data_IF_983850295909
#
_entry.id   IF_983850295909
#
_cell.length_a   1.000
_cell.length_b   1.000
_cell.length_c   1.000
_cell.angle_alpha   90.00
_cell.angle_beta   90.00
_cell.angle_gamma   90.00
#
_symmetry.space_group_name_H-M   'P 1'
#
loop_
_entity.id
_entity.type
_entity.pdbx_description
1 polymer ?
#
# COMPACT_ATOMS: atom_id res chain seq x y z
N UNK A 1 27.01 14.38 -0.38
CA UNK A 1 27.11 16.42 -0.40
C UNK A 1 25.75 16.03 -0.69
N UNK A 2 25.51 17.67 -0.27
CA UNK A 2 24.09 18.25 -0.72
C UNK A 2 24.18 18.96 -2.04
N UNK A 3 23.32 19.39 -2.61
CA UNK A 3 23.41 20.39 -4.02
C UNK A 3 24.28 21.81 -3.96
N UNK A 4 24.10 22.32 -2.64
CA UNK A 4 25.00 23.66 -1.85
C UNK A 4 26.40 23.20 -2.21
N UNK A 5 27.04 22.01 -2.29
CA UNK A 5 28.58 21.65 -1.44
C UNK A 5 28.48 21.14 -0.25
N UNK A 6 27.51 20.84 1.19
CA UNK A 6 27.68 21.01 2.28
C UNK A 6 28.11 19.91 2.07
N UNK A 7 28.26 19.00 3.06
CA UNK A 7 28.13 17.99 3.70
C UNK A 7 27.21 17.33 4.12
N UNK A 8 26.72 15.91 3.80
CA UNK A 8 25.61 14.78 4.23
C UNK A 8 26.32 14.01 5.26
N UNK A 9 25.76 14.27 6.26
CA UNK A 9 26.84 13.42 7.57
C UNK A 9 25.44 12.75 8.33
N UNK A 10 26.02 12.13 9.85
CA UNK A 10 25.02 11.94 10.34
C UNK A 10 24.38 12.87 11.07
N UNK A 11 24.71 13.78 11.12
CA UNK A 11 23.58 15.11 12.18
C UNK A 11 22.33 15.84 11.08
N UNK A 12 22.67 15.53 9.68
CA UNK A 12 21.25 15.03 8.60
C UNK A 12 20.31 13.97 9.14
N UNK A 13 21.08 13.00 9.46
CA UNK A 13 19.91 11.62 9.05
C UNK A 13 19.31 12.16 10.99
N UNK A 14 19.77 12.34 11.99
CA UNK A 14 19.50 12.96 13.19
C UNK A 14 18.12 14.13 13.29
N UNK A 15 18.63 15.39 12.41
CA UNK A 15 17.90 16.16 12.54
C UNK A 15 16.59 15.24 11.42
N UNK A 16 16.89 14.99 10.89
CA UNK A 16 15.66 14.47 9.75
C UNK A 16 14.63 13.55 10.80
N UNK A 17 15.70 12.77 11.23
CA UNK A 17 14.75 11.70 12.71
C UNK A 17 13.93 12.58 13.41
N UNK A 18 14.55 13.46 14.01
CA UNK A 18 13.97 14.73 15.16
C UNK A 18 12.41 15.21 14.56
N UNK A 19 12.68 15.68 13.30
CA UNK A 19 11.76 16.46 12.79
C UNK A 19 10.47 15.59 12.51
N UNK A 20 11.06 14.93 12.12
CA UNK A 20 9.73 13.60 11.79
C UNK A 20 8.92 13.00 12.98
N UNK A 21 9.46 12.94 14.04
CA UNK A 21 9.04 12.82 15.37
C UNK A 21 9.18 13.90 16.30
N UNK A 22 8.64 15.33 15.74
CA UNK A 22 8.12 16.23 16.63
C UNK A 22 6.42 16.00 16.78
N UNK A 23 6.54 16.41 17.94
CA UNK A 23 5.02 16.22 18.18
C UNK A 23 4.48 17.51 17.56
N UNK A 24 4.61 18.54 17.49
CA UNK A 24 4.31 19.84 16.70
C UNK A 24 3.98 19.78 15.28
N UNK A 25 5.11 18.73 14.55
CA UNK A 25 4.94 19.09 12.94
C UNK A 25 3.91 17.83 12.62
N UNK A 26 3.83 17.04 13.81
CA UNK A 26 2.36 15.85 13.95
C UNK A 26 2.82 14.84 12.62
N UNK A 27 3.85 14.23 11.93
CA UNK A 27 4.08 13.70 11.04
C UNK A 27 3.38 12.31 10.89
N UNK A 28 3.13 12.08 9.47
CA UNK A 28 2.37 10.91 9.69
C UNK A 28 2.98 9.60 9.56
N UNK A 29 4.24 10.13 9.31
CA UNK A 29 5.21 9.06 8.92
C UNK A 29 5.95 8.42 10.91
N UNK A 30 5.69 9.20 11.66
CA UNK A 30 6.20 9.26 12.82
C UNK A 30 5.97 7.96 13.41
N UNK A 31 5.36 7.01 13.29
CA UNK A 31 4.91 5.69 13.66
C UNK A 31 5.89 4.76 12.97
N UNK A 32 6.25 4.77 11.73
CA UNK A 32 7.59 4.29 11.40
C UNK A 32 8.47 4.16 11.97
N UNK A 33 8.78 4.99 13.10
CA UNK A 33 10.04 4.81 13.65
C UNK A 33 9.80 4.47 15.53
N UNK A 34 8.56 4.62 15.61
CA UNK A 34 7.86 4.31 16.89
C UNK A 34 6.74 2.98 17.25
N UNK A 35 6.29 2.25 16.00
CA UNK A 35 5.39 1.26 16.30
C UNK A 35 5.66 -0.04 15.17
N UNK A 36 6.16 0.63 14.33
CA UNK A 36 7.02 -0.36 13.10
C UNK A 36 8.36 -1.38 13.45
N UNK A 37 8.64 -1.65 12.07
CA UNK A 37 10.02 -2.57 12.13
C UNK A 37 11.25 -1.91 12.67
N UNK A 38 11.12 -0.91 13.07
CA UNK A 38 12.30 -0.28 14.40
C UNK A 38 11.37 0.37 15.32
N UNK A 39 11.14 0.05 16.26
CA UNK A 39 10.70 0.31 18.00
C UNK A 39 11.77 1.11 18.33
N UNK A 40 12.28 2.46 18.06
CA UNK A 40 12.93 3.28 19.05
C UNK A 40 12.21 3.56 20.32
N UNK A 41 13.48 3.08 21.27
CA UNK A 41 13.00 4.04 22.60
C UNK A 41 12.69 5.33 22.62
N UNK A 42 11.49 5.40 23.71
CA UNK A 42 10.52 6.39 23.94
C UNK A 42 10.06 7.37 22.40
N UNK A 43 10.67 6.96 21.08
CA UNK A 43 10.26 7.86 20.24
C UNK A 43 8.33 7.83 20.33
N UNK A 44 7.78 7.00 20.23
CA UNK A 44 6.10 7.17 20.80
C UNK A 44 6.04 7.78 21.51
N UNK A 45 6.59 8.03 22.61
CA UNK A 45 5.94 9.06 23.82
C UNK A 45 6.93 10.16 23.69
N UNK A 46 7.89 10.42 23.02
CA UNK A 46 8.22 11.61 22.66
C UNK A 46 7.12 12.26 21.89
N UNK A 47 6.87 11.48 20.55
CA UNK A 47 6.06 12.27 19.96
C UNK A 47 4.26 12.51 19.82
N UNK A 48 4.05 11.72 21.51
CA UNK A 48 2.88 11.89 21.91
C UNK A 48 3.56 13.25 23.06
N UNK A 49 4.41 13.83 23.04
CA UNK A 49 4.66 14.61 23.91
C UNK A 49 4.72 13.98 25.63
N UNK A 50 4.43 12.54 25.80
CA UNK A 50 4.74 12.23 27.17
C UNK A 50 6.33 11.85 27.59
N UNK A 51 7.49 12.43 26.68
CA UNK A 51 9.26 12.18 26.69
C UNK A 51 9.56 13.43 26.71
N UNK A 52 10.62 13.49 26.96
CA UNK A 52 11.57 14.32 26.21
C UNK A 52 12.69 13.87 24.79
N UNK A 53 13.21 15.05 24.15
CA UNK A 53 13.88 14.38 23.22
C UNK A 53 15.55 13.81 23.34
N UNK A 54 15.97 13.96 25.02
CA UNK A 54 16.92 13.56 25.29
C UNK A 54 16.77 12.09 25.83
N UNK A 55 14.92 11.57 26.13
CA UNK A 55 15.16 10.02 26.43
C UNK A 55 14.78 9.40 25.16
N UNK A 56 14.79 9.88 23.74
CA UNK A 56 14.78 8.81 22.75
C UNK A 56 15.58 7.72 22.40
N UNK A 57 15.58 6.74 22.25
CA UNK A 57 16.86 5.92 21.67
C UNK A 57 17.91 6.34 20.55
N UNK A 58 17.77 7.08 20.02
CA UNK A 58 18.35 8.47 18.50
C UNK A 58 19.34 9.04 20.03
N UNK A 59 21.16 8.99 19.20
CA UNK A 59 21.87 9.37 19.53
C UNK A 59 22.79 9.68 19.20
N UNK A 60 23.33 11.19 18.60
CA UNK A 60 24.40 11.16 17.53
C UNK A 60 26.08 11.30 18.76
N UNK A 61 26.60 10.37 18.01
CA UNK A 61 28.07 9.86 18.52
C UNK A 61 28.93 11.03 18.18
N UNK A 62 28.75 11.58 16.75
CA UNK A 62 29.99 12.09 15.78
C UNK A 62 29.52 12.40 15.08
N UNK A 63 29.92 12.79 13.60
CA UNK A 63 29.79 13.08 12.26
C UNK A 63 29.33 12.04 11.34
N UNK A 64 29.74 10.93 11.84
CA UNK A 64 29.73 9.57 11.09
C UNK A 64 29.08 8.63 11.85
N UNK A 65 28.83 8.65 13.05
CA UNK A 65 27.68 7.46 13.82
C UNK A 65 27.14 8.14 14.80
N UNK A 66 25.97 7.42 14.54
CA UNK A 66 24.47 7.27 14.97
C UNK A 66 23.93 6.21 15.77
N UNK A 67 23.68 6.11 16.93
CA UNK A 67 23.52 5.19 17.51
C UNK A 67 21.98 5.25 17.72
N UNK A 68 20.97 3.59 17.29
CA UNK A 68 19.93 3.92 17.87
C UNK A 68 19.69 2.69 18.82
N UNK A 69 19.04 3.00 19.33
CA UNK A 69 18.42 2.22 20.85
C UNK A 69 16.75 1.21 20.12
N UNK A 70 16.53 0.20 20.29
CA UNK A 70 15.14 -0.26 20.15
C UNK A 70 14.56 -1.03 21.01
N UNK A 71 13.76 -1.13 21.39
CA UNK A 71 12.74 -1.80 22.45
C UNK A 71 12.88 -3.00 22.48
N UNK A 72 13.10 -3.72 21.72
CA UNK A 72 13.64 -5.23 21.48
C UNK A 72 14.24 -5.33 20.06
N UNK A 73 15.09 -6.59 20.13
CA UNK A 73 15.69 -6.90 18.86
C UNK A 73 15.39 -6.94 17.87
N UNK A 74 15.61 -6.84 16.58
CA UNK A 74 15.59 -6.52 15.39
C UNK A 74 16.53 -7.12 14.63
N UNK A 75 15.63 -7.99 13.12
CA UNK A 75 16.76 -8.68 12.11
C UNK A 75 17.40 -7.57 11.51
N UNK A 76 18.68 -7.48 11.38
CA UNK A 76 19.53 -6.73 10.52
C UNK A 76 19.10 -6.18 9.19
N UNK A 77 18.60 -7.32 8.52
CA UNK A 77 18.08 -6.96 6.94
C UNK A 77 16.91 -6.47 7.38
N UNK A 78 15.87 -6.38 8.45
CA UNK A 78 14.45 -5.62 8.29
C UNK A 78 14.80 -3.99 8.75
N UNK A 79 15.72 -3.77 9.16
CA UNK A 79 16.43 -2.83 9.61
C UNK A 79 16.91 -1.78 8.36
N UNK A 80 17.99 -2.51 7.95
CA UNK A 80 18.03 -2.45 6.35
C UNK A 80 16.97 -1.37 5.62
N UNK A 81 16.33 -2.43 5.40
CA UNK A 81 14.85 -2.03 4.58
C UNK A 81 13.90 -1.13 4.90
N UNK A 82 14.03 -1.19 5.96
CA UNK A 82 13.31 -0.13 6.68
C UNK A 82 14.22 1.43 6.72
N UNK A 83 15.29 1.31 6.82
CA UNK A 83 16.01 3.21 6.53
C UNK A 83 16.06 2.93 5.23
N UNK A 84 16.32 1.79 4.50
CA UNK A 84 16.31 2.09 3.02
C UNK A 84 14.57 2.87 2.37
N UNK A 85 13.81 2.91 2.88
CA UNK A 85 12.44 3.74 3.16
C UNK A 85 12.53 4.95 2.55
N UNK A 86 12.23 5.34 1.32
CA UNK A 86 11.42 6.59 1.34
C UNK A 86 11.19 7.99 2.10
N UNK A 87 10.18 7.14 2.92
CA UNK A 87 10.14 8.22 4.22
C UNK A 87 11.56 8.80 4.75
N UNK A 88 12.53 7.86 4.67
CA UNK A 88 13.53 8.86 5.55
C UNK A 88 14.49 9.29 4.87
N UNK A 89 14.10 9.83 3.47
CA UNK A 89 15.12 10.74 3.07
C UNK A 89 15.21 11.90 3.23
N UNK A 90 16.71 12.26 3.26
CA UNK A 90 17.26 12.98 4.40
C UNK A 90 16.74 14.71 3.78
N UNK A 91 16.62 15.47 4.68
CA UNK A 91 16.50 16.88 4.92
C UNK A 91 17.76 17.67 5.57
N UNK A 92 17.51 18.85 4.52
CA UNK A 92 18.60 19.74 5.29
C UNK A 92 18.16 20.45 5.82
N UNK A 93 18.77 20.76 7.30
CA UNK A 93 18.43 21.73 8.66
C UNK A 93 18.45 23.39 7.92
N UNK A 94 19.53 23.38 7.48
CA UNK A 94 19.32 25.34 6.84
C UNK A 94 18.18 25.25 6.38
N UNK A 95 17.24 24.61 4.79
CA UNK A 95 16.70 24.39 4.09
C UNK A 95 15.19 24.33 5.10
N UNK A 96 15.64 23.81 5.95
CA UNK A 96 14.40 23.15 6.64
C UNK A 96 13.66 24.25 7.28
N UNK A 97 14.51 24.58 8.38
CA UNK A 97 14.03 25.85 9.27
C UNK A 97 13.76 26.99 8.49
N UNK A 98 14.55 27.55 7.65
CA UNK A 98 14.38 28.55 6.44
C UNK A 98 12.46 28.57 6.25
N UNK A 99 12.16 27.39 6.05
CA UNK A 99 11.05 26.97 5.80
C UNK A 99 9.97 27.05 6.93
N UNK A 100 10.22 27.29 7.96
CA UNK A 100 9.60 27.01 9.34
C UNK A 100 8.73 27.87 9.96
N UNK A 101 7.39 27.70 9.78
CA UNK A 101 6.90 28.94 10.45
C UNK A 101 7.09 28.95 11.88
N UNK A 102 6.78 29.92 12.38
CA UNK A 102 6.93 30.89 14.19
C UNK A 102 6.46 30.00 14.79
N UNK A 103 5.43 29.08 14.79
CA UNK A 103 4.67 28.38 16.08
C UNK A 103 5.70 26.78 15.78
N UNK A 104 6.79 26.58 14.92
CA UNK A 104 6.90 25.29 14.30
C UNK A 104 5.76 23.84 13.98
N UNK A 105 4.72 24.32 13.69
CA UNK A 105 4.15 23.32 12.98
C UNK A 105 3.64 23.15 11.76
N UNK A 106 4.51 23.56 11.07
CA UNK A 106 4.51 23.59 9.46
C UNK A 106 6.19 23.76 8.80
N UNK A 107 6.73 23.54 7.33
CA UNK A 107 7.35 23.84 6.90
C UNK A 107 6.89 24.17 5.54
N UNK A 108 7.91 25.44 4.66
CA UNK A 108 7.66 24.97 3.32
C UNK A 108 8.50 24.17 2.79
N UNK A 109 9.78 23.76 3.14
CA UNK A 109 10.56 22.74 2.75
C UNK A 109 9.76 21.71 1.82
N UNK A 110 10.21 22.08 0.03
CA UNK A 110 9.72 20.51 -0.44
C UNK A 110 8.40 21.13 -1.03
N UNK A 111 8.38 22.65 -0.85
CA UNK A 111 6.72 22.94 -1.78
C UNK A 111 6.92 23.66 -2.98
N UNK A 112 8.45 24.01 -3.46
CA UNK A 112 8.72 24.57 -4.52
C UNK A 112 10.23 24.65 -4.35
N UNK A 113 10.99 24.94 -5.76
CA UNK A 113 12.21 24.91 -5.91
C UNK A 113 13.00 25.58 -5.12
N UNK A 114 12.89 26.54 -4.63
CA UNK A 114 13.40 27.55 -3.69
C UNK A 114 13.61 26.93 -2.33
N UNK A 115 12.54 26.37 -1.73
CA UNK A 115 12.66 25.50 -0.92
C UNK A 115 12.61 24.13 -0.96
N UNK A 116 13.78 23.56 -1.67
CA UNK A 116 13.93 22.65 -1.91
C UNK A 116 15.67 22.14 -2.10
N UNK A 117 16.66 21.37 -1.51
CA UNK A 117 18.07 20.80 -1.77
C UNK A 117 17.76 19.34 -1.99
N UNK A 118 18.73 19.04 -2.84
CA UNK A 118 18.77 17.57 -3.13
C UNK A 118 20.48 17.02 -2.38
N UNK A 119 20.12 15.82 -2.47
CA UNK A 119 21.78 14.76 -2.25
C UNK A 119 21.49 13.76 -2.95
N UNK A 120 20.29 13.50 -3.73
CA UNK A 120 19.82 12.40 -4.79
C UNK A 120 20.66 12.40 -5.69
N UNK A 121 20.62 11.24 -6.94
CA UNK A 121 21.34 11.15 -8.18
C UNK A 121 20.88 12.27 -8.71
N UNK A 122 19.69 13.03 -8.83
CA UNK A 122 19.62 13.88 -9.53
C UNK A 122 19.00 15.29 -8.46
N UNK A 123 19.32 16.34 -9.08
CA UNK A 123 19.21 17.75 -8.29
C UNK A 123 17.53 18.76 -9.32
N UNK A 124 16.80 19.28 -8.75
CA UNK A 124 15.74 19.94 -9.42
C UNK A 124 16.18 20.90 -10.06
N UNK A 125 16.06 20.85 -11.25
CA UNK A 125 16.36 22.20 -12.53
C UNK A 125 15.50 23.14 -12.70
N UNK A 126 14.13 22.49 -12.48
CA UNK A 126 13.09 23.35 -12.87
C UNK A 126 11.44 22.49 -12.36
N UNK A 127 10.84 23.66 -11.57
CA UNK A 127 9.62 23.27 -10.89
C UNK A 127 8.01 23.91 -11.32
N UNK A 128 7.53 23.47 -11.67
CA UNK A 128 6.17 24.07 -12.20
C UNK A 128 5.40 23.66 -11.43
N UNK A 129 4.56 24.14 -11.08
CA UNK A 129 3.08 23.11 -10.06
C UNK A 129 2.79 23.00 -10.51
N UNK A 130 1.94 21.56 -10.39
CA UNK A 130 0.73 21.06 -11.21
C UNK A 130 1.07 20.64 -12.99
N UNK A 131 2.30 21.67 -13.55
CA UNK A 131 2.82 20.90 -14.73
C UNK A 131 3.48 20.22 -15.02
N UNK A 132 5.13 20.73 -14.37
CA UNK A 132 6.20 19.45 -14.59
C UNK A 132 7.28 20.11 -13.68
N UNK A 133 7.96 18.66 -13.44
CA UNK A 133 9.26 18.39 -12.69
C UNK A 133 10.41 18.46 -13.57
N UNK A 134 11.75 19.14 -13.88
CA UNK A 134 12.71 18.93 -14.53
C UNK A 134 13.55 18.76 -13.50
N UNK A 135 14.59 17.45 -13.80
CA UNK A 135 15.80 17.02 -12.96
C UNK A 135 16.99 17.12 -14.50
N UNK A 136 18.38 17.03 -13.69
CA UNK A 136 19.41 17.06 -14.19
C UNK A 136 20.15 16.23 -13.24
N UNK A 137 21.06 15.48 -14.09
CA UNK A 137 22.29 14.16 -12.98
C UNK A 137 22.84 15.27 -12.29
N UNK A 138 22.96 14.84 -10.75
CA UNK A 138 23.99 15.31 -10.16
C UNK A 138 25.34 14.90 -10.31
N UNK A 139 26.22 15.40 -10.99
CA UNK A 139 27.49 14.80 -10.78
C UNK A 139 27.84 14.76 -9.58
N UNK A 140 27.86 15.42 -8.18
CA UNK A 140 28.44 15.13 -6.77
C UNK A 140 28.29 14.07 -6.34
N UNK A 141 26.63 13.03 -6.69
CA UNK A 141 26.20 11.91 -6.32
C UNK A 141 27.41 10.64 -6.03
N UNK A 142 27.30 9.98 -5.51
CA UNK A 142 28.81 9.34 -4.64
C UNK A 142 29.09 7.65 -5.72
N UNK A 143 27.51 7.81 -6.60
CA UNK A 143 27.70 6.55 -7.88
C UNK A 143 27.05 7.40 -9.00
N UNK A 144 27.48 8.41 -9.30
CA UNK A 144 27.41 9.26 -10.48
C UNK A 144 27.51 8.63 -11.78
N UNK A 145 28.51 7.56 -11.86
CA UNK A 145 29.70 6.58 -12.64
C UNK A 145 28.16 5.68 -13.31
N UNK A 146 27.09 5.37 -12.38
CA UNK A 146 26.33 4.40 -12.89
C UNK A 146 24.65 4.70 -12.65
N UNK A 147 24.70 6.07 -13.25
CA UNK A 147 23.46 7.18 -13.67
C UNK A 147 23.92 7.37 -15.25
N UNK A 148 22.83 6.71 -16.24
CA UNK A 148 23.67 6.80 -17.63
C UNK A 148 22.22 8.38 -18.04
N UNK A 149 21.16 8.45 -17.74
CA UNK A 149 20.45 9.63 -17.64
C UNK A 149 21.06 10.48 -17.34
N UNK A 150 21.08 11.68 -18.64
CA UNK A 150 21.28 13.26 -18.08
C UNK A 150 20.13 14.50 -17.28
N UNK A 151 19.41 13.43 -17.30
CA UNK A 151 17.92 14.21 -16.85
C UNK A 151 16.79 13.49 -16.63
N UNK A 152 16.02 13.69 -16.02
CA UNK A 152 14.37 12.95 -16.35
C UNK A 152 13.49 14.41 -16.13
N UNK A 153 12.30 14.36 -17.08
CA UNK A 153 11.26 15.43 -17.12
C UNK A 153 9.60 14.24 -16.70
N UNK A 154 9.29 14.96 -15.59
CA UNK A 154 7.53 14.63 -15.21
C UNK A 154 6.88 15.57 -15.67
N UNK A 155 6.20 15.11 -16.29
CA UNK A 155 5.25 16.04 -17.06
C UNK A 155 3.82 15.86 -15.91
N UNK A 156 2.89 16.40 -15.63
CA UNK A 156 1.53 16.26 -14.97
C UNK A 156 0.58 16.27 -15.57
N UNK A 157 -0.03 15.19 -16.21
CA UNK A 157 -1.27 14.94 -17.36
C UNK A 157 -2.27 14.15 -16.68
N UNK A 158 -3.34 15.20 -16.36
CA UNK A 158 -4.49 13.55 -15.47
C UNK A 158 -5.32 13.03 -16.63
N UNK A 159 -5.48 13.59 -17.46
CA UNK A 159 -6.17 13.09 -18.87
C UNK A 159 -5.71 11.60 -19.50
N UNK A 160 -5.87 10.64 -19.74
CA UNK A 160 -5.24 9.52 -19.79
C UNK A 160 -4.98 9.33 -21.49
N UNK A 161 -6.24 9.83 -22.30
CA UNK A 161 -5.73 10.21 -23.61
C UNK A 161 -4.90 11.08 -24.01
N UNK A 162 -4.83 12.05 -23.10
CA UNK A 162 -3.66 13.03 -23.55
C UNK A 162 -2.08 12.41 -23.08
N UNK A 163 -2.11 11.29 -22.17
CA UNK A 163 -1.07 11.12 -21.85
C UNK A 163 -1.08 10.25 -22.76
N UNK A 164 -1.37 9.13 -23.90
CA UNK A 164 -1.57 8.48 -24.84
C UNK A 164 -0.68 9.12 -26.35
N UNK A 165 -1.33 10.35 -25.95
CA UNK A 165 -1.44 11.20 -27.08
C UNK A 165 -0.07 11.34 -27.30
N UNK A 166 0.71 12.44 -25.79
CA UNK A 166 2.07 13.33 -25.78
C UNK A 166 3.01 11.33 -25.95
N UNK A 167 2.75 10.37 -25.68
CA UNK A 167 3.88 9.00 -25.43
C UNK A 167 3.28 8.73 -27.21
N UNK A 168 2.40 8.88 -28.08
CA UNK A 168 2.47 8.66 -29.48
C UNK A 168 3.22 9.49 -30.47
N UNK A 169 3.16 10.86 -29.76
CA UNK A 169 3.97 12.06 -30.40
C UNK A 169 5.27 11.70 -30.06
N UNK A 170 6.46 10.90 -28.88
CA UNK A 170 7.27 10.80 -29.15
C UNK A 170 7.44 11.72 -27.91
N UNK A 171 7.02 12.81 -27.48
CA UNK A 171 7.03 13.52 -26.13
C UNK A 171 7.24 13.21 -24.64
N UNK A 172 6.61 11.88 -24.22
CA UNK A 172 7.23 11.52 -23.45
C UNK A 172 7.61 9.55 -23.52
N UNK A 173 8.15 8.74 -22.65
CA UNK A 173 9.29 7.86 -22.70
C UNK A 173 8.59 6.47 -22.04
N UNK A 174 7.72 7.18 -21.04
CA UNK A 174 6.82 6.11 -20.75
C UNK A 174 5.62 6.84 -19.89
N UNK A 175 4.34 5.33 -20.18
CA UNK A 175 3.33 6.50 -19.80
C UNK A 175 2.47 4.52 -18.32
N UNK A 176 1.85 4.86 -17.70
CA UNK A 176 0.97 4.22 -17.05
C UNK A 176 -0.09 4.13 -18.01
N UNK A 177 -0.75 2.67 -18.42
CA UNK A 177 -2.16 2.48 -19.07
C UNK A 177 -3.20 2.45 -18.01
N UNK A 178 -3.98 3.12 -18.45
CA UNK A 178 -5.74 2.14 -18.11
C UNK A 178 -6.18 1.05 -18.67
N UNK A 179 -7.11 0.39 -18.21
CA UNK A 179 -7.12 -0.52 -18.64
C UNK A 179 -7.92 -0.90 -19.96
N UNK A 180 -8.56 0.06 -20.30
CA UNK A 180 -9.24 0.54 -22.07
C UNK A 180 -8.42 1.25 -22.63
N UNK A 181 -6.76 1.90 -22.33
CA UNK A 181 -5.97 1.52 -22.82
C UNK A 181 -5.11 0.80 -23.00
N UNK A 182 -4.84 -0.23 -22.09
CA UNK A 182 -4.00 -1.64 -22.16
C UNK A 182 -4.55 -3.00 -23.27
N UNK A 183 -5.72 -2.69 -23.42
CA UNK A 183 -6.76 -3.59 -23.96
C UNK A 183 -6.19 -3.36 -25.49
N UNK A 184 -5.74 -1.61 -26.28
CA UNK A 184 -4.89 -1.71 -27.36
C UNK A 184 -3.80 -1.85 -28.09
N UNK A 185 -3.20 -2.21 -26.41
CA UNK A 185 -1.53 -2.29 -26.49
C UNK A 185 -1.03 -3.78 -25.97
N UNK A 186 -2.17 -4.68 -25.37
CA UNK A 186 -1.89 -6.13 -24.91
C UNK A 186 -0.55 -6.79 -25.75
N UNK A 187 -0.83 -6.79 -27.07
CA UNK A 187 0.33 -7.84 -27.41
C UNK A 187 1.54 -6.56 -27.87
N UNK A 188 1.43 -5.64 -27.59
CA UNK A 188 2.60 -4.75 -28.04
C UNK A 188 4.15 -4.92 -27.12
N UNK A 189 5.08 -5.63 -27.22
CA UNK A 189 6.43 -5.92 -26.70
C UNK A 189 6.97 -4.74 -26.22
N UNK A 190 6.32 -3.49 -25.87
CA UNK A 190 6.72 -2.51 -25.08
C UNK A 190 5.40 -2.24 -23.88
N UNK A 191 4.97 -3.17 -23.69
CA UNK A 191 3.86 -3.27 -22.55
C UNK A 191 5.07 -4.17 -21.72
N UNK A 192 4.83 -3.35 -20.38
CA UNK A 192 5.72 -3.79 -19.05
C UNK A 192 4.25 -4.28 -18.30
N UNK A 193 4.21 -5.34 -17.68
CA UNK A 193 3.40 -5.83 -16.81
C UNK A 193 4.38 -5.40 -15.49
N UNK A 194 3.62 -5.07 -14.50
CA UNK A 194 3.87 -4.80 -12.89
C UNK A 194 3.39 -5.34 -11.84
N UNK A 195 3.40 -6.61 -11.48
CA UNK A 195 2.45 -7.57 -10.38
C UNK A 195 2.81 -6.29 -9.07
N UNK A 196 2.12 -5.84 -8.47
CA UNK A 196 2.12 -5.06 -7.62
C UNK A 196 1.24 -5.43 -5.84
N UNK A 197 1.80 -5.30 -4.91
CA UNK A 197 1.80 -5.93 -3.65
C UNK A 197 0.44 -5.57 -2.75
N UNK A 198 -0.40 -5.45 -3.88
CA UNK A 198 -1.92 -4.68 -3.44
C UNK A 198 -2.77 -5.88 -3.79
N UNK A 199 -3.59 -6.42 -2.81
CA UNK A 199 -5.14 -7.23 -2.84
C UNK A 199 -6.11 -6.29 -2.48
N UNK A 200 -6.61 -6.38 -3.67
CA UNK A 200 -8.18 -5.65 -3.62
C UNK A 200 -9.58 -6.55 -3.14
N UNK A 201 -9.88 -6.01 -2.29
CA UNK A 201 -10.74 -6.49 -0.93
C UNK A 201 -12.71 -6.29 -0.70
N UNK A 202 -13.81 -6.69 -0.88
CA UNK A 202 -15.04 -6.58 -0.46
C UNK A 202 -14.39 -6.45 1.10
N UNK A 203 -14.92 -5.08 1.84
CA UNK A 203 -15.08 -4.84 2.69
C UNK A 203 -16.59 -4.94 3.44
N UNK A 204 -16.78 -5.46 4.25
CA UNK A 204 -18.14 -5.62 5.00
C UNK A 204 -18.31 -4.95 6.26
N UNK A 205 -19.35 -3.82 6.41
CA UNK A 205 -19.23 -3.09 7.71
C UNK A 205 -20.01 -4.28 8.51
N UNK A 206 -19.34 -5.20 9.00
CA UNK A 206 -20.20 -6.19 10.44
C UNK A 206 -20.89 -5.65 11.58
N UNK A 207 -20.31 -4.24 11.89
CA UNK A 207 -20.88 -3.99 13.16
C UNK A 207 -22.07 -2.97 12.53
N UNK A 208 -22.55 -2.99 11.51
CA UNK A 208 -23.99 -1.93 11.07
C UNK A 208 -24.79 -2.30 11.82
N UNK A 209 -25.60 -1.67 12.31
CA UNK A 209 -26.84 -2.00 13.30
C UNK A 209 -28.04 -1.69 12.41
N UNK A 210 -28.26 -1.22 11.18
CA UNK A 210 -29.21 -1.15 10.39
C UNK A 210 -29.40 -2.14 9.17
N UNK A 211 -28.25 -2.87 9.43
CA UNK A 211 -27.60 -3.89 8.49
C UNK A 211 -27.41 -5.15 8.91
N UNK A 212 -28.08 -6.05 10.53
CA UNK A 212 -27.28 -6.91 10.74
C UNK A 212 -26.86 -8.42 10.37
N UNK A 213 -27.54 -8.73 9.31
CA UNK A 213 -27.16 -9.78 8.03
C UNK A 213 -25.51 -9.58 8.04
N UNK A 214 -25.02 -8.54 7.97
CA UNK A 214 -23.55 -8.32 7.69
C UNK A 214 -22.77 -8.88 8.90
N UNK A 215 -23.18 -9.11 10.06
CA UNK A 215 -22.63 -9.84 10.90
C UNK A 215 -22.67 -11.60 10.86
N UNK A 216 -23.98 -12.12 10.11
CA UNK A 216 -24.09 -13.10 9.70
C UNK A 216 -22.75 -13.46 8.75
N UNK A 217 -22.08 -14.86 9.66
CA UNK A 217 -20.94 -15.41 9.16
C UNK A 217 -21.29 -15.84 7.84
N UNK A 218 -22.45 -17.01 8.14
CA UNK A 218 -22.91 -17.38 6.29
C UNK A 218 -22.96 -16.55 5.41
N UNK A 219 -23.60 -15.51 5.57
CA UNK A 219 -24.28 -14.55 4.61
C UNK A 219 -22.61 -13.71 4.37
N UNK A 220 -21.73 -13.28 5.03
CA UNK A 220 -20.40 -13.31 4.24
C UNK A 220 -19.52 -13.75 3.72
N UNK A 221 -19.69 -15.46 4.25
CA UNK A 221 -19.39 -16.70 2.93
C UNK A 221 -19.94 -16.87 2.13
N UNK A 222 -20.94 -16.72 2.08
CA UNK A 222 -22.12 -16.43 0.45
C UNK A 222 -21.58 -15.67 -0.73
N UNK A 223 -21.23 -14.23 0.21
CA UNK A 223 -20.68 -13.19 0.01
C UNK A 223 -19.31 -13.99 -0.65
N UNK A 224 -18.33 -14.20 -0.03
CA UNK A 224 -17.17 -14.52 -0.87
C UNK A 224 -16.98 -15.78 -1.41
N UNK A 225 -17.33 -16.97 -1.28
CA UNK A 225 -18.21 -17.95 -2.35
C UNK A 225 -18.87 -17.67 -3.60
N UNK A 226 -19.34 -16.51 -3.66
CA UNK A 226 -20.24 -16.05 -4.74
C UNK A 226 -19.41 -15.21 -6.08
N UNK A 227 -18.27 -14.79 -5.48
CA UNK A 227 -17.20 -13.94 -6.59
C UNK A 227 -16.26 -14.88 -7.67
N UNK A 228 -17.00 -14.77 -8.61
CA UNK A 228 -16.26 -15.19 -9.73
C UNK A 228 -14.82 -14.14 -10.03
N UNK A 229 -13.70 -14.81 -9.33
CA UNK A 229 -12.84 -13.90 -9.43
C UNK A 229 -11.92 -14.18 -10.80
N UNK A 230 -12.22 -14.97 -11.17
CA UNK A 230 -11.48 -15.09 -12.84
C UNK A 230 -12.28 -14.36 -13.67
N UNK A 231 -13.23 -14.39 -13.56
CA UNK A 231 -14.11 -13.66 -14.73
C UNK A 231 -13.76 -12.01 -14.75
N UNK A 232 -13.55 -11.88 -13.77
CA UNK A 232 -13.45 -10.54 -13.04
C UNK A 232 -12.65 -9.77 -13.13
N UNK A 233 -11.52 -11.04 -12.78
CA UNK A 233 -9.97 -10.76 -12.95
C UNK A 233 -9.47 -10.15 -14.55
N UNK A 234 -10.21 -11.66 -15.53
CA UNK A 234 -10.06 -11.17 -16.95
C UNK A 234 -10.31 -10.08 -17.39
N UNK A 235 -12.02 -9.54 -16.85
CA UNK A 235 -12.58 -8.14 -17.63
C UNK A 235 -11.80 -6.99 -17.08
N UNK A 236 -10.84 -7.00 -15.92
CA UNK A 236 -9.99 -5.44 -15.49
C UNK A 236 -8.91 -5.95 -15.64
N UNK A 237 -7.96 -7.15 -16.29
CA UNK A 237 -6.98 -6.89 -16.60
C UNK A 237 -6.07 -6.93 -15.41
N UNK A 238 -6.55 -7.81 -13.96
CA UNK A 238 -5.90 -7.96 -12.65
C UNK A 238 -5.49 -9.46 -12.55
N UNK A 239 -4.42 -10.05 -11.58
CA UNK A 239 -4.97 -11.25 -11.16
C UNK A 239 -6.08 -11.79 -10.24
N UNK A 240 -6.27 -12.93 -10.57
CA UNK A 240 -7.21 -13.42 -9.52
C UNK A 240 -6.69 -13.78 -7.85
N UNK A 241 -7.49 -13.23 -6.77
CA UNK A 241 -6.69 -13.33 -5.73
C UNK A 241 -8.15 -13.78 -4.63
N UNK A 242 -8.04 -14.70 -4.02
CA UNK A 242 -8.59 -15.50 -3.31
C UNK A 242 -8.09 -15.23 -1.50
N UNK A 243 -6.74 -14.33 -1.33
CA UNK A 243 -6.18 -14.25 -0.22
C UNK A 243 -5.93 -13.17 -0.68
N UNK A 244 -5.04 -12.57 1.13
CA UNK A 244 -4.42 -11.00 1.01
C UNK A 244 -3.09 -11.02 1.01
N UNK A 245 -2.20 -12.28 0.93
CA UNK A 245 -0.59 -11.90 1.31
C UNK A 245 -0.55 -11.95 -0.39
N UNK A 246 0.08 -10.83 -0.65
CA UNK A 246 0.12 -10.98 -2.68
C UNK A 246 0.75 -12.07 -2.89
N UNK A 247 1.01 -12.20 -3.79
CA UNK A 247 1.97 -12.90 -4.67
C UNK A 247 3.71 -12.29 -4.79
N UNK A 248 3.77 -11.29 -4.72
CA UNK A 248 4.96 -10.54 -5.19
C UNK A 248 5.73 -10.41 -3.37
N UNK A 249 4.83 -10.91 -2.85
CA UNK A 249 5.64 -10.82 -0.94
C UNK A 249 6.46 -11.64 -0.63
N UNK A 250 7.87 -11.23 -0.65
CA UNK A 250 8.92 -11.47 -0.68
C UNK A 250 9.40 -12.47 0.74
N UNK A 251 9.65 -13.42 0.92
CA UNK A 251 9.98 -14.25 2.67
C UNK A 251 11.74 -14.06 2.16
N UNK A 252 12.17 -14.15 1.11
CA UNK A 252 13.94 -15.14 1.12
C UNK A 252 14.09 -13.48 0.12
N UNK A 253 14.64 -12.55 -0.03
CA UNK A 253 15.70 -11.70 -0.99
C UNK A 253 16.77 -12.82 -1.93
N UNK A 254 17.17 -13.27 -1.03
CA UNK A 254 18.47 -14.00 -1.37
C UNK A 254 18.13 -15.20 -2.39
N UNK A 255 17.22 -15.70 -1.96
CA UNK A 255 16.64 -17.07 -2.61
C UNK A 255 15.59 -16.67 -4.08
N UNK A 256 14.96 -15.56 -3.86
CA UNK A 256 13.57 -14.71 -4.47
C UNK A 256 12.37 -15.78 -3.88
N UNK A 257 12.21 -16.40 -2.66
CA UNK A 257 11.04 -16.56 -2.40
C UNK A 257 10.34 -16.13 -1.84
N UNK A 258 8.96 -15.85 -2.51
CA UNK A 258 7.78 -15.37 -1.41
C UNK A 258 6.74 -15.83 -1.11
N UNK A 259 6.14 -16.03 0.08
CA UNK A 259 5.31 -16.46 1.31
C UNK A 259 4.10 -17.12 0.14
N UNK A 260 3.77 -17.14 -1.56
CA UNK A 260 2.94 -17.56 -1.97
C UNK A 260 3.58 -19.05 -2.74
N UNK A 261 5.10 -18.96 -2.77
CA UNK A 261 6.00 -19.98 -2.87
C UNK A 261 6.30 -21.49 -1.55
N UNK A 262 5.87 -20.72 -0.24
CA UNK A 262 6.04 -21.78 0.98
C UNK A 262 4.83 -23.14 1.07
N UNK A 263 5.04 -23.89 1.86
CA UNK A 263 3.85 -25.13 1.97
C UNK A 263 2.90 -23.92 2.46
N UNK A 264 2.97 -23.15 3.53
CA UNK A 264 2.02 -22.39 4.65
C UNK A 264 1.28 -21.86 3.40
N UNK A 265 2.24 -20.63 2.56
CA UNK A 265 1.50 -19.94 1.18
C UNK A 265 0.72 -20.32 0.99
N UNK A 266 0.52 -21.95 0.22
CA UNK A 266 -0.21 -22.46 -0.58
C UNK A 266 -0.96 -23.50 -0.03
N UNK A 267 -0.99 -23.62 1.09
CA UNK A 267 -2.06 -24.48 2.32
C UNK A 267 -3.13 -23.50 2.38
N UNK A 268 -2.82 -22.11 1.84
CA UNK A 268 -3.94 -21.10 1.81
C UNK A 268 -4.95 -21.14 0.62
N UNK A 269 -4.13 -21.55 -0.07
CA UNK A 269 -4.75 -20.96 -1.40
C UNK A 269 -6.21 -22.04 -1.79
N UNK A 270 -7.42 -21.91 -2.39
CA UNK A 270 -8.25 -22.35 -2.45
C UNK A 270 -8.76 -22.57 -4.75
N UNK A 271 -9.00 -23.76 -4.53
CA UNK A 271 -9.41 -24.22 -5.71
C UNK A 271 -10.64 -23.09 -6.41
N UNK A 272 -10.49 -22.78 -7.73
CA UNK A 272 -11.17 -22.34 -8.41
C UNK A 272 -11.13 -20.76 -7.43
N UNK A 273 -10.18 -20.16 -7.42
CA UNK A 273 -10.09 -19.24 -6.55
C UNK A 273 -11.04 -19.13 -5.45
N UNK A 274 -11.52 -19.95 -4.43
CA UNK A 274 -12.95 -19.77 -4.22
C UNK A 274 -14.35 -19.49 -4.74
N UNK A 275 -14.34 -19.69 -5.63
CA UNK A 275 -15.61 -19.49 -6.51
C UNK A 275 -16.22 -20.87 -6.07
N UNK A 276 -17.27 -20.49 -5.71
CA UNK A 276 -17.98 -21.75 -5.51
C UNK A 276 -19.70 -21.47 -5.38
N UNK A 277 -20.39 -21.19 -6.19
CA UNK A 277 -21.65 -20.76 -6.84
C UNK A 277 -22.84 -21.27 -5.94
N UNK A 278 -22.74 -22.77 -5.68
CA UNK A 278 -23.72 -24.05 -5.11
C UNK A 278 -23.72 -23.46 -3.56
N UNK A 279 -22.19 -23.40 -3.22
CA UNK A 279 -22.31 -22.94 -1.64
C UNK A 279 -22.38 -21.84 -1.70
N UNK A 280 -22.34 -20.61 -2.21
CA UNK A 280 -22.77 -19.66 -2.13
C UNK A 280 -24.03 -19.58 -1.69
N UNK A 281 -24.82 -19.63 -2.58
CA UNK A 281 -26.59 -20.17 -2.87
C UNK A 281 -26.70 -20.92 -1.32
N UNK A 282 -26.54 -21.75 -0.72
CA UNK A 282 -26.90 -22.74 0.31
C UNK A 282 -26.68 -21.88 1.32
N UNK A 283 -25.68 -20.96 1.44
CA UNK A 283 -25.27 -20.32 2.79
C UNK A 283 -25.88 -18.59 2.36
N UNK A 284 -26.65 -18.10 1.45
CA UNK A 284 -27.05 -17.52 1.39
C UNK A 284 -29.05 -17.77 1.74
N UNK A 285 -29.48 -18.36 1.38
CA UNK A 285 -30.57 -19.23 2.15
C UNK A 285 -30.67 -19.17 3.10
N UNK A 286 -29.48 -19.81 3.98
CA UNK A 286 -29.69 -20.06 5.02
C UNK A 286 -29.70 -18.87 6.50
N UNK A 287 -28.46 -18.02 5.72
CA UNK A 287 -28.35 -16.71 6.35
C UNK A 287 -29.82 -15.39 6.25
N UNK A 288 -30.31 -15.66 5.19
CA UNK A 288 -31.79 -14.62 4.60
C UNK A 288 -32.46 -15.33 5.76
N UNK A 289 -32.70 -16.80 5.70
CA UNK A 289 -34.02 -17.41 6.70
C UNK A 289 -33.51 -17.48 8.07
N UNK A 290 -31.78 -17.63 8.75
CA UNK A 290 -32.19 -16.99 9.59
C UNK A 290 -32.28 -15.99 10.26
N UNK A 291 -32.09 -15.32 9.58
CA UNK A 291 -32.61 -13.38 9.64
C UNK A 291 -33.78 -12.69 9.52
N UNK A 292 -34.64 -13.59 8.90
CA UNK A 292 -36.41 -13.64 8.58
C UNK A 292 -36.50 -13.01 7.20
N UNK A 293 -35.38 -12.46 6.58
CA UNK A 293 -35.48 -11.37 5.41
C UNK A 293 -36.17 -12.29 4.48
N UNK A 294 -37.14 -11.57 3.56
CA UNK A 294 -37.46 -11.86 2.41
C UNK A 294 -37.26 -11.36 0.89
N UNK A 295 -36.14 -10.32 1.17
CA UNK A 295 -35.46 -9.54 0.44
C UNK A 295 -34.31 -8.70 1.24
N UNK A 296 -33.41 -8.84 0.64
CA UNK A 296 -32.24 -7.86 0.90
C UNK A 296 -31.37 -6.65 -0.02
N UNK A 297 -31.14 -5.51 -0.06
CA UNK A 297 -30.99 -4.15 -0.10
C UNK A 297 -29.66 -4.00 0.23
N UNK A 298 -28.23 -3.82 -0.01
CA UNK A 298 -27.50 -3.36 -0.02
C UNK A 298 -26.67 -2.27 -0.86
N UNK A 299 -25.71 -1.59 -0.50
CA UNK A 299 -24.98 -0.46 -1.01
C UNK A 299 -23.61 -0.48 -0.75
N UNK A 300 -23.12 -1.12 -2.13
CA UNK A 300 -21.59 -0.41 -2.29
C UNK A 300 -21.40 0.61 -2.27
N UNK A 301 -20.01 0.95 -1.55
CA UNK A 301 -19.24 2.27 -1.48
C UNK A 301 -18.39 2.11 -2.24
N UNK A 302 -17.80 2.99 -3.19
CA UNK A 302 -16.39 2.67 -4.24
C UNK A 302 -15.77 3.96 -5.07
N UNK A 303 -14.87 4.29 -4.58
CA UNK A 303 -13.90 5.51 -5.44
C UNK A 303 -14.36 5.79 -7.66
N UNK A 304 -14.70 6.39 -7.44
CA UNK A 304 -14.70 7.09 -9.19
C UNK A 304 -13.87 6.59 -10.09
N UNK A 305 -12.86 5.77 -9.69
CA UNK A 305 -12.00 5.54 -10.83
C UNK A 305 -12.42 4.10 -11.64
N UNK A 306 -12.55 4.16 -12.96
CA UNK A 306 -12.57 3.40 -14.14
C UNK A 306 -12.52 1.72 -13.35
N UNK A 307 -11.87 1.20 -12.91
CA UNK A 307 -10.91 0.12 -12.51
C UNK A 307 -12.36 -0.21 -11.19
N UNK A 308 -12.29 0.45 -10.63
CA UNK A 308 -13.49 0.22 -9.27
C UNK A 308 -14.77 0.36 -9.51
N UNK A 309 -15.06 1.26 -10.62
CA UNK A 309 -16.33 1.04 -11.70
C UNK A 309 -16.87 -0.35 -11.75
N UNK A 310 -15.68 -0.86 -12.69
CA UNK A 310 -15.90 -1.99 -13.45
C UNK A 310 -15.90 -3.48 -12.53
N UNK A 311 -15.31 -3.44 -10.73
CA UNK A 311 -15.24 -4.28 -10.54
C UNK A 311 -17.06 -4.26 -9.76
N UNK A 312 -17.22 -2.98 -9.00
CA UNK A 312 -18.72 -3.10 -8.10
C UNK A 312 -19.98 -3.13 -9.33
N UNK A 313 -19.83 -2.79 -10.49
CA UNK A 313 -20.55 -3.02 -11.48
C UNK A 313 -20.75 -5.03 -11.98
N UNK A 314 -19.74 -5.17 -12.28
CA UNK A 314 -19.69 -7.07 -12.19
C UNK A 314 -20.02 -7.19 -10.36
N UNK A 315 -19.88 -6.99 -9.48
CA UNK A 315 -20.75 -7.20 -8.77
C UNK A 315 -22.32 -7.67 -8.46
N UNK A 316 -22.08 -6.10 -9.13
CA UNK A 316 -24.18 -5.80 -8.65
C UNK A 316 -24.76 -6.65 -10.27
N UNK A 317 -24.55 -7.39 -10.83
CA UNK A 317 -24.94 -8.38 -12.28
C UNK A 317 -24.31 -9.42 -10.87
N UNK A 318 -23.18 -10.01 -11.21
CA UNK A 318 -23.24 -11.57 -10.93
C UNK A 318 -24.00 -11.97 -9.28
N UNK A 319 -23.99 -10.90 -8.08
CA UNK A 319 -24.94 -11.31 -6.93
C UNK A 319 -26.30 -11.85 -7.46
N UNK A 320 -26.47 -10.47 -8.03
CA UNK A 320 -28.34 -10.69 -7.76
C UNK A 320 -28.86 -12.03 -8.52
N UNK A 321 -27.85 -12.13 -9.63
CA UNK A 321 -27.98 -13.34 -10.80
C UNK A 321 -28.04 -14.57 -9.80
N UNK A 322 -26.78 -14.50 -8.89
CA UNK A 322 -27.00 -15.86 -8.08
C UNK A 322 -27.44 -15.86 -6.88
N UNK A 323 -28.16 -15.27 -6.21
CA UNK A 323 -28.91 -15.46 -5.12
C UNK A 323 -30.33 -15.13 -5.31
N UNK A 324 -30.67 -14.35 -6.47
CA UNK A 324 -32.01 -14.19 -7.44
C UNK A 324 -31.98 -12.39 -6.98
N UNK A 325 -32.61 -12.03 -8.26
CA UNK A 325 -33.15 -10.79 -8.28
C UNK A 325 -34.34 -10.03 -7.50
N UNK A 326 -35.06 -10.80 -7.30
CA UNK A 326 -36.29 -10.81 -6.25
C UNK A 326 -35.71 -10.56 -4.81
N UNK A 327 -35.11 -11.57 -4.50
CA UNK A 327 -34.46 -11.56 -2.97
C UNK A 327 -33.08 -10.75 -2.52
N UNK A 328 -32.46 -10.45 -4.02
CA UNK A 328 -31.16 -9.52 -3.19
C UNK A 328 -30.49 -8.45 -4.62
N UNK A 329 -30.49 -7.45 -3.96
CA UNK A 329 -30.16 -6.02 -4.47
C UNK A 329 -28.81 -5.40 -4.22
N UNK A 330 -27.85 -4.97 -5.13
CA UNK A 330 -27.15 -4.67 -4.93
C UNK A 330 -26.64 -3.16 -5.42
N UNK A 331 -27.13 -2.04 -4.87
CA UNK A 331 -26.78 -0.84 -5.16
C UNK A 331 -25.58 -0.16 -4.81
N UNK A 332 -25.08 0.65 -6.32
CA UNK A 332 -24.04 1.45 -5.85
C UNK A 332 -24.06 2.81 -6.05
N UNK A 333 -23.01 3.54 -5.14
CA UNK A 333 -22.64 4.79 -4.80
C UNK A 333 -21.35 5.21 -5.04
N UNK A 334 -21.01 5.72 -6.21
CA UNK A 334 -19.28 6.13 -6.51
C UNK A 334 -19.24 7.55 -5.91
N UNK A 335 -18.20 7.37 -5.28
CA UNK A 335 -17.50 9.44 -4.88
C UNK A 335 -16.13 9.13 -5.05
N UNK A 336 -15.76 10.43 -4.66
CA UNK A 336 -14.18 10.74 -4.98
C UNK A 336 -13.03 9.68 -3.93
N UNK A 337 -12.27 9.22 -3.77
CA UNK A 337 -11.05 8.09 -3.31
C UNK A 337 -11.21 9.06 -1.62
N UNK A 338 -10.48 10.22 -1.27
CA UNK A 338 -10.54 10.78 0.10
C UNK A 338 -12.00 11.35 0.45
N UNK A 339 -13.03 11.33 -0.56
CA UNK A 339 -14.23 10.91 0.45
C UNK A 339 -15.17 9.86 1.02
N UNK A 340 -14.55 8.70 -0.08
CA UNK A 340 -14.88 7.11 0.45
C UNK A 340 -14.32 6.50 1.57
N UNK A 341 -13.10 7.40 2.04
CA UNK A 341 -11.62 7.18 2.93
C UNK A 341 -12.17 7.54 4.13
N UNK A 342 -13.36 8.82 4.28
CA UNK A 342 -13.71 9.57 5.40
C UNK A 342 -14.96 8.84 5.61
N UNK A 343 -15.91 8.32 4.53
CA UNK A 343 -17.12 7.73 4.67
C UNK A 343 -16.80 6.18 5.53
N UNK A 344 -15.74 5.09 5.03
CA UNK A 344 -15.55 4.49 6.05
C UNK A 344 -14.55 4.30 6.77
N UNK A 345 -13.99 5.29 7.22
CA UNK A 345 -13.53 5.94 8.78
C UNK A 345 -14.62 5.92 9.62
N UNK A 346 -15.68 6.55 9.11
CA UNK A 346 -17.06 7.01 10.08
C UNK A 346 -17.31 5.99 10.30
N UNK A 347 -17.26 4.47 10.32
CA UNK A 347 -17.74 3.47 11.27
C UNK A 347 -17.28 3.85 12.46
N UNK A 348 -16.26 4.47 13.02
CA UNK A 348 -15.75 4.50 14.31
C UNK A 348 -16.73 5.63 15.57
N UNK A 349 -17.21 6.21 14.31
CA UNK A 349 -18.47 7.56 14.95
C UNK A 349 -19.68 6.59 14.59
N UNK A 350 -19.91 6.95 13.33
CA UNK A 350 -21.38 6.29 13.12
C UNK A 350 -21.13 4.43 12.23
N UNK A 351 -21.94 3.75 13.07
CA UNK A 351 -21.57 2.18 12.74
C UNK A 351 -22.10 2.14 11.33
N UNK A 352 -23.35 2.80 11.02
CA UNK A 352 -24.20 2.75 9.69
C UNK A 352 -23.46 3.45 8.82
N UNK A 353 -22.22 4.15 8.89
CA UNK A 353 -21.76 4.89 7.97
C UNK A 353 -21.20 4.46 6.22
N UNK A 354 -21.85 3.18 6.13
CA UNK A 354 -21.57 2.49 5.04
C UNK A 354 -22.31 0.98 5.91
N UNK A 355 -22.42 0.04 4.38
CA UNK A 355 -22.68 -1.18 4.36
C UNK A 355 -21.69 -1.98 3.57
N UNK A 356 -21.24 -1.80 2.41
CA UNK A 356 -19.92 -2.43 1.72
C UNK A 356 -19.37 -1.85 1.47
N UNK A 357 -17.88 -1.65 0.95
CA UNK A 357 -17.32 -0.69 0.55
C UNK A 357 -15.61 -1.58 -0.16
N UNK A 358 -15.16 -0.85 -0.76
CA UNK A 358 -13.80 -1.70 -1.47
C UNK A 358 -12.47 -1.39 -0.24
N UNK A 359 -11.99 -2.16 0.09
CA UNK A 359 -10.51 -2.10 0.91
C UNK A 359 -9.27 -2.19 -0.65
N UNK A 360 -8.21 -2.04 -0.01
CA UNK A 360 -6.72 -2.54 -0.71
C UNK A 360 -5.98 -2.70 0.23
N UNK A 361 -5.30 -4.03 0.26
CA UNK A 361 -4.59 -3.88 1.53
C UNK A 361 -2.81 -3.99 0.69
N UNK A 362 -1.87 -3.21 1.01
CA UNK A 362 -0.71 -3.22 0.77
C UNK A 362 0.29 -3.73 1.96
N UNK A 363 0.85 -4.67 1.19
CA UNK A 363 1.24 -5.47 2.35
C UNK A 363 2.74 -5.10 2.22
N UNK A 364 3.63 -4.92 3.58
CA UNK A 364 5.32 -4.28 3.43
C UNK A 364 6.04 -5.70 2.74
N UNK A 365 6.72 -5.34 1.89
CA UNK A 365 7.32 -6.49 0.99
C UNK A 365 8.43 -7.54 1.35
N UNK A 366 8.61 -7.05 2.35
CA UNK A 366 9.52 -7.91 3.17
C UNK A 366 9.72 -7.96 5.13
N UNK A 367 8.05 -7.90 5.17
CA UNK A 367 7.73 -8.30 6.34
C UNK A 367 5.88 -8.49 6.74
N UNK A 368 5.75 -9.54 6.02
CA UNK A 368 4.27 -9.65 6.21
C UNK A 368 3.66 -9.84 7.50
N UNK A 369 4.12 -10.54 8.26
CA UNK A 369 4.09 -10.54 9.70
C UNK A 369 3.67 -9.24 10.34
N UNK A 370 4.41 -8.37 10.09
CA UNK A 370 3.85 -6.84 10.46
C UNK A 370 2.99 -6.06 9.67
N UNK A 371 2.90 -6.03 8.59
CA UNK A 371 1.89 -5.14 7.50
C UNK A 371 0.53 -6.08 8.01
N UNK A 372 0.84 -6.85 9.13
CA UNK A 372 -1.46 -7.25 9.60
C UNK A 372 -1.79 -6.25 10.41
N UNK A 373 -0.51 -5.68 11.16
CA UNK A 373 -0.80 -4.75 12.19
C UNK A 373 -2.33 -3.86 12.15
N UNK A 374 -2.65 -3.57 10.80
CA UNK A 374 -3.81 -3.17 10.12
C UNK A 374 -4.87 -3.57 10.96
N UNK A 375 -5.06 -4.37 10.64
CA UNK A 375 -6.74 -5.76 11.46
C UNK A 375 -6.46 -5.86 12.73
N UNK A 376 -5.32 -5.35 13.34
CA UNK A 376 -5.39 -5.56 14.94
C UNK A 376 -6.44 -4.88 15.99
N UNK A 377 -7.21 -5.34 16.47
CA UNK A 377 -7.52 -4.86 17.58
C UNK A 377 -7.28 -2.98 18.01
N UNK A 378 -6.15 -2.76 18.20
CA UNK A 378 -5.21 -1.85 18.79
C UNK A 378 -4.74 -0.75 17.69
N UNK A 379 -5.06 -1.53 16.58
CA UNK A 379 -4.80 -0.30 15.44
C UNK A 379 -5.77 1.01 15.36
N UNK A 380 -5.93 2.01 15.53
CA UNK A 380 -6.51 2.92 15.79
C UNK A 380 -7.14 3.43 14.42
N UNK A 381 -6.04 3.49 13.08
CA UNK A 381 -6.02 4.18 12.42
C UNK A 381 -6.65 3.07 10.68
N UNK A 382 -7.79 2.55 11.19
CA UNK A 382 -8.47 1.36 10.29
C UNK A 382 -9.33 1.99 9.72
N UNK A 383 -9.95 1.33 8.51
CA UNK A 383 -10.95 1.97 7.72
C UNK A 383 -12.16 1.10 8.07
N UNK A 384 -11.77 -0.62 8.46
CA UNK A 384 -12.63 -1.49 8.33
C UNK A 384 -12.35 -2.06 10.07
N UNK A 385 -14.21 -1.92 10.42
CA UNK A 385 -14.46 -2.99 11.51
C UNK A 385 -13.97 -4.29 11.75
N UNK A 386 -12.78 -4.56 12.30
CA UNK A 386 -12.68 -5.98 11.85
C UNK A 386 -11.83 -5.80 13.96
N UNK A 387 -12.39 -6.83 14.45
CA UNK A 387 -11.90 -7.21 16.18
C UNK A 387 -11.78 -8.92 16.27
N UNK A 388 -10.71 -9.14 16.47
CA UNK A 388 -10.53 -10.49 16.75
C UNK A 388 -9.40 -10.85 17.57
N UNK A 389 -9.93 -11.83 18.95
CA UNK A 389 -8.54 -11.51 19.99
C UNK A 389 -7.77 -12.97 19.27
N UNK A 390 -8.18 -13.71 18.85
CA UNK A 390 -7.16 -14.73 18.22
C UNK A 390 -6.19 -14.37 17.30
N UNK A 391 -6.84 -13.38 16.52
CA UNK A 391 -5.65 -12.86 15.38
C UNK A 391 -4.81 -11.40 15.76
N UNK A 392 -5.28 -10.80 17.18
CA UNK A 392 -4.04 -9.91 17.97
C UNK A 392 -2.99 -10.85 18.67
N UNK A 393 -3.61 -12.13 19.20
CA UNK A 393 -2.70 -12.70 19.90
C UNK A 393 -1.41 -13.83 19.32
N UNK A 394 -1.43 -13.97 17.68
CA UNK A 394 -1.56 -14.55 16.37
C UNK A 394 -0.14 -13.22 15.96
N UNK A 395 -0.96 -12.11 15.95
CA UNK A 395 0.27 -11.02 15.37
C UNK A 395 1.08 -10.66 16.70
N UNK A 396 1.05 -10.72 17.33
CA UNK A 396 1.95 -10.63 18.91
C UNK A 396 2.64 -11.48 18.92
N UNK A 397 2.29 -12.58 18.91
CA UNK A 397 3.58 -14.17 18.53
C UNK A 397 4.41 -13.55 17.47
N UNK A 398 3.57 -13.15 16.40
CA UNK A 398 4.73 -13.24 15.23
C UNK A 398 6.05 -12.20 14.74
N UNK A 399 5.03 -11.01 15.52
CA UNK A 399 5.89 -9.76 16.21
C UNK A 399 6.97 -9.41 16.99
N UNK A 400 6.22 -10.14 18.43
CA UNK A 400 6.89 -9.83 19.89
C UNK A 400 7.72 -11.34 20.59
N UNK A 401 6.97 -12.12 20.28
CA UNK A 401 7.30 -13.50 21.10
C UNK A 401 9.16 -13.66 20.47
N UNK A 402 9.43 -14.54 21.84
CA UNK A 402 11.18 -14.44 21.93
C UNK A 402 11.69 -15.42 20.51
N UNK A 403 10.72 -16.21 19.88
CA UNK A 403 10.94 -17.17 19.02
C UNK A 403 10.49 -16.82 17.44
N UNK A 404 9.82 -15.00 17.76
CA UNK A 404 9.51 -14.40 16.35
C UNK A 404 10.75 -14.45 15.22
N UNK A 405 11.80 -14.55 15.52
CA UNK A 405 13.06 -14.92 14.41
C UNK A 405 13.33 -16.66 13.85
N UNK A 406 12.12 -17.47 13.84
CA UNK A 406 12.29 -18.32 13.37
C UNK A 406 11.50 -18.49 12.25
N UNK A 407 12.23 -18.95 10.99
CA UNK A 407 11.40 -18.24 9.69
C UNK A 407 10.24 -19.59 10.06
N UNK A 408 10.61 -20.63 10.28
CA UNK A 408 8.77 -21.59 9.65
C UNK A 408 8.00 -21.23 11.05
N UNK A 409 8.08 -20.46 12.03
CA UNK A 409 7.09 -19.81 13.11
C UNK A 409 6.52 -18.99 12.77
N UNK A 410 6.87 -18.00 11.85
CA UNK A 410 6.48 -16.66 11.28
C UNK A 410 5.69 -17.00 10.09
N UNK A 411 6.38 -18.13 9.13
CA UNK A 411 5.18 -18.66 8.28
C UNK A 411 4.13 -19.16 8.51
N UNK A 412 4.11 -19.84 9.72
CA UNK A 412 2.98 -20.12 9.65
C UNK A 412 1.90 -19.19 10.66
N UNK A 413 2.70 -18.10 11.44
CA UNK A 413 1.55 -17.26 12.14
C UNK A 413 0.64 -16.50 10.98
N UNK A 414 2.08 -16.00 10.20
CA UNK A 414 1.64 -15.25 8.75
C UNK A 414 0.17 -16.16 7.99
N UNK A 415 0.40 -17.55 7.39
CA UNK A 415 -0.76 -18.40 7.46
C UNK A 415 -1.68 -18.14 8.15
N UNK A 416 -1.83 -18.55 9.35
CA UNK A 416 -2.78 -18.08 10.41
C UNK A 416 -3.49 -17.01 10.46
N UNK A 417 -2.80 -15.88 10.48
CA UNK A 417 -3.48 -14.23 10.79
C UNK A 417 -4.25 -13.82 9.05
N UNK A 418 -4.00 -15.03 7.96
CA UNK A 418 -4.59 -14.71 6.85
C UNK A 418 -5.98 -16.00 6.93
N UNK A 419 -5.79 -16.89 7.29
CA UNK A 419 -6.91 -17.62 7.49
C UNK A 419 -8.08 -16.94 8.43
N UNK A 420 -7.70 -16.32 9.49
CA UNK A 420 -8.20 -15.70 10.86
C UNK A 420 -9.30 -14.54 10.09
N UNK A 421 -8.69 -14.26 8.90
CA UNK A 421 -9.43 -12.74 7.89
C UNK A 421 -10.60 -13.71 6.74
N UNK A 422 -9.99 -14.38 6.06
CA UNK A 422 -10.89 -15.00 5.23
C UNK A 422 -11.55 -15.90 5.43
N UNK A 423 -11.34 -16.72 6.49
CA UNK A 423 -12.62 -17.97 6.39
C UNK A 423 -13.67 -17.62 6.99
N UNK A 424 -13.51 -16.17 7.75
CA UNK A 424 -15.16 -16.02 8.34
C UNK A 424 -15.49 -15.05 7.47
N UNK A 425 -14.92 -15.08 5.81
CA UNK A 425 -15.42 -13.34 5.07
C UNK A 425 -15.32 -12.69 5.81
N UNK A 426 -14.75 -11.79 6.86
CA UNK A 426 -14.81 -10.53 7.28
C UNK A 426 -13.90 -9.50 5.79
N UNK A 427 -13.14 -9.90 5.69
CA UNK A 427 -12.04 -9.60 4.32
C UNK A 427 -12.42 -10.68 3.22
N UNK A 428 -12.95 -9.84 2.16
CA UNK A 428 -13.23 -10.84 0.76
C UNK A 428 -12.11 -10.20 -0.36
N UNK A 429 -10.80 -10.87 -0.53
CA UNK A 429 -9.72 -10.65 -1.47
C UNK A 429 -10.74 -11.02 -2.72
N UNK A 430 -10.44 -10.35 -3.60
CA UNK A 430 -11.24 -10.70 -5.23
C UNK A 430 -9.97 -10.57 -6.26
N UNK A 431 -8.94 -9.47 -6.09
CA UNK A 431 -7.76 -9.25 -7.19
C UNK A 431 -6.77 -8.93 -6.32
N UNK A 432 -5.36 -9.25 -7.03
CA UNK A 432 -4.19 -8.26 -6.98
C UNK A 432 -4.24 -7.23 -8.37
N UNK A 433 -3.58 -6.67 -7.59
CA UNK A 433 -3.46 -5.48 -8.75
C UNK A 433 -2.34 -5.55 -9.66
N UNK A 434 -2.17 -5.40 -11.22
CA UNK A 434 -0.93 -5.41 -11.77
C UNK A 434 -1.25 -3.95 -12.46
N UNK A 435 -0.30 -3.18 -12.51
CA UNK A 435 -0.20 -1.77 -13.15
C UNK A 435 0.41 -2.39 -14.81
N UNK A 436 0.08 -1.63 -15.41
CA UNK A 436 0.47 -1.65 -16.90
C UNK A 436 1.29 -0.43 -17.58
N UNK A 437 2.49 -0.79 -18.19
CA UNK A 437 3.37 0.90 -18.48
C UNK A 437 3.25 -0.01 -19.97
N UNK A 438 3.63 1.49 -20.42
CA UNK A 438 4.11 0.95 -21.71
C UNK A 438 5.40 2.23 -21.82
N UNK A 439 6.44 1.77 -22.50
CA UNK A 439 7.76 2.16 -22.66
C UNK A 439 8.07 2.87 -23.85
N UNK A 440 8.65 4.16 -24.50
CA UNK A 440 9.29 3.34 -25.97
C UNK A 440 10.83 3.14 -25.83
N UNK A 441 10.64 2.35 -27.32
CA UNK A 441 11.63 1.93 -27.80
C UNK A 441 13.10 2.14 -26.94
N UNK A 442 13.41 3.49 -27.41
CA UNK A 442 14.72 4.18 -27.58
C UNK A 442 15.36 3.92 -25.40
N UNK A 443 13.79 3.68 -24.23
CA UNK A 443 13.74 3.89 -22.98
C UNK A 443 14.66 2.28 -22.78
N UNK A 444 15.95 2.29 -22.36
CA UNK A 444 16.07 0.43 -22.20
C UNK A 444 16.25 1.30 -20.16
N UNK A 445 15.15 0.08 -19.86
CA UNK A 445 15.06 -0.04 -18.08
C UNK A 445 16.67 -1.46 -17.53
N UNK A 446 16.81 -0.75 -16.12
CA UNK A 446 18.08 -1.28 -15.94
C UNK A 446 17.91 -2.90 -15.71
N UNK A 447 16.81 -3.19 -14.99
CA UNK A 447 15.77 -4.42 -15.08
C UNK A 447 14.56 -4.77 -15.19
N UNK A 448 14.21 -5.47 -15.80
CA UNK A 448 12.44 -6.17 -16.42
C UNK A 448 11.69 -6.53 -15.52
N UNK A 449 12.37 -6.34 -13.64
CA UNK A 449 11.37 -6.54 -12.85
C UNK A 449 10.85 -5.26 -12.06
N UNK A 450 9.59 -5.40 -11.84
CA UNK A 450 8.87 -4.10 -11.07
C UNK A 450 9.85 -4.84 -9.58
N UNK A 451 10.02 -3.62 -8.95
CA UNK A 451 10.43 -3.86 -7.39
C UNK A 451 9.40 -2.62 -6.66
N UNK A 452 8.80 -2.97 -5.60
CA UNK A 452 7.88 -2.11 -5.07
C UNK A 452 8.57 -0.97 -4.58
N UNK A 453 7.97 -0.17 -4.83
CA UNK A 453 8.41 1.57 -4.12
C UNK A 453 10.03 2.51 -4.66
N UNK A 454 10.35 0.79 -5.80
CA UNK A 454 12.24 1.75 -6.12
C UNK A 454 11.08 1.55 -7.94
N UNK A 455 10.04 0.76 -8.21
CA UNK A 455 9.70 0.75 -9.88
C UNK A 455 10.78 0.33 -10.71
N UNK A 456 10.73 0.61 -11.80
CA UNK A 456 12.08 -0.18 -12.64
C UNK A 456 13.39 0.46 -12.32
N UNK A 457 13.79 0.38 -11.28
CA UNK A 457 14.97 1.49 -11.02
C UNK A 457 15.21 2.81 -12.11
N UNK A 458 14.47 3.46 -12.43
CA UNK A 458 14.90 4.41 -13.52
C UNK A 458 15.93 5.15 -13.74
N UNK A 459 16.57 5.35 -12.50
CA UNK A 459 17.64 6.46 -12.28
C UNK A 459 18.77 5.54 -12.97
N UNK A 460 18.72 3.92 -12.70
CA UNK A 460 20.07 3.24 -13.46
C UNK A 460 19.39 3.01 -15.13
N UNK A 461 18.22 3.52 -15.83
CA UNK A 461 18.45 3.04 -16.87
C UNK A 461 18.64 4.08 -18.10
N UNK A 462 18.64 4.04 -19.08
CA UNK A 462 19.29 4.84 -20.39
C UNK A 462 18.46 5.05 -21.36
N UNK A 463 18.77 5.86 -22.21
CA UNK A 463 17.78 6.22 -23.54
C UNK A 463 19.17 6.10 -24.44
N UNK A 464 19.07 4.79 -25.76
CA UNK A 464 19.56 4.67 -26.59
C UNK A 464 18.99 5.09 -28.17
N UNK A 465 19.99 5.61 -29.12
CA UNK A 465 19.38 6.16 -30.35
C UNK A 465 18.93 5.01 -30.93
#
# INVERSE_FOLDING_TARGET
MWENGDTLDANDVYYTWKMILDPKLANLRASNFANDAIEIVKAMDYFQGNASWDEVGLKLIDDHTLEIHTVSMHNPTEVMIHLAHPANCMINEEYYEKGMNADRTETMYGTSQEQYISCGPFLVENWVNDAEITFKKNPNYPFADRIWLAGINIKVVEDSSTQMQLFENGEIDYVQLSTSNYLKYEEDPRVLLAPYNSVRHVVVNTINPEKPILANEKFRQALYYGVDRENLASLTKQDPAEYIVPTTHMMDLNKNITFRDTEEGKANRKENYGYDPEKAKQLFDEAISEEGLDKLTLTMHYSDTELMAQMSEFLQQSWPKLFGADRFELKLQAMPANQLSQVKRGWQTNPASYELSWGGWVGNDLAPWNAFKYWTSFYSNKNEPFINEEFDKVFNAANFADDRFDEGVRLKEVAEMERLLIEPANVIPVTQDIYKYLKADRLQLSTNGYVNRIGFAWDYSKIVE
#
